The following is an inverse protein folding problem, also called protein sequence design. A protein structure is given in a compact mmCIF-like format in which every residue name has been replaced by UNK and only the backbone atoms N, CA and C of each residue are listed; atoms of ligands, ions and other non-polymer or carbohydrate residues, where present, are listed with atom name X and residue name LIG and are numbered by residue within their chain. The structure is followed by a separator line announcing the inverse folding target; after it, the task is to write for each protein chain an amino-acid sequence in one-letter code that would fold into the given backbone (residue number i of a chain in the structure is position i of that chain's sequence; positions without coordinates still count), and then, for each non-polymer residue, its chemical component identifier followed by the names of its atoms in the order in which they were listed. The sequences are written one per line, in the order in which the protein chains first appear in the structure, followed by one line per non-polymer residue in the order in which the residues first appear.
data_IF_341276684533
#
_entry.id   IF_341276684533
#
_cell.length_a   1.000
_cell.length_b   1.000
_cell.length_c   1.000
_cell.angle_alpha   90.00
_cell.angle_beta   90.00
_cell.angle_gamma   90.00
#
_symmetry.space_group_name_H-M   'P 1'
#
loop_
_entity.id
_entity.type
_entity.pdbx_description
1 polymer ?
#
# COMPACT_ATOMS: atom_id res chain seq x y z
N UNK A 1 0.61 6.84 -3.49
CA UNK A 1 1.23 7.24 -2.21
C UNK A 1 2.18 8.60 -2.38
N UNK A 2 3.42 8.41 -3.63
CA UNK A 2 3.91 9.71 -3.61
C UNK A 2 2.94 11.08 -4.04
N UNK A 3 1.51 11.50 -3.87
CA UNK A 3 0.79 12.30 -3.70
C UNK A 3 0.05 12.46 -2.10
N UNK A 4 0.24 11.31 -1.78
CA UNK A 4 -0.72 11.02 -0.28
C UNK A 4 0.74 10.11 0.75
N UNK A 5 1.29 11.11 1.56
CA UNK A 5 2.63 11.15 2.05
C UNK A 5 2.64 9.78 3.63
N UNK A 6 1.07 9.84 3.62
CA UNK A 6 0.23 8.69 4.91
C UNK A 6 -1.18 7.99 4.39
N UNK A 7 -1.20 6.85 4.24
CA UNK A 7 -2.00 6.25 4.35
C UNK A 7 -2.51 5.00 4.65
N UNK A 8 -3.82 4.37 4.78
CA UNK A 8 -4.40 3.55 6.17
C UNK A 8 -4.32 2.16 4.70
N UNK A 9 -3.98 1.10 5.26
CA UNK A 9 -4.38 -0.06 4.77
C UNK A 9 -5.42 -0.43 3.74
N UNK A 10 -6.36 -0.09 4.18
CA UNK A 10 -7.86 -0.28 3.51
C UNK A 10 -7.93 0.95 2.70
N UNK A 11 -6.96 1.91 3.00
CA UNK A 11 -7.08 2.73 1.79
C UNK A 11 -6.71 3.01 0.22
N UNK A 12 -5.16 2.02 0.68
CA UNK A 12 -4.61 1.68 0.14
C UNK A 12 -5.26 0.44 -0.82
N UNK A 13 -5.49 -0.50 -0.19
CA UNK A 13 -6.12 -1.40 -0.79
C UNK A 13 -7.22 -1.02 -2.00
N UNK A 14 -8.05 -0.04 -1.51
CA UNK A 14 -9.12 -0.20 -2.49
C UNK A 14 -8.64 0.93 -3.32
N UNK A 15 -7.51 1.67 -3.31
CA UNK A 15 -7.14 2.70 -3.99
C UNK A 15 -6.60 1.71 -5.42
N UNK A 16 -5.75 0.39 -4.88
CA UNK A 16 -4.70 -0.03 -5.62
C UNK A 16 -5.92 -1.11 -6.60
N UNK A 17 -7.45 -1.57 -6.02
CA UNK A 17 -8.11 -2.26 -6.69
C UNK A 17 -8.29 -1.46 -7.66
N UNK A 18 -9.09 -0.08 -6.99
CA UNK A 18 -9.66 0.91 -8.10
C UNK A 18 -8.70 0.88 -9.60
N UNK A 19 -7.80 0.97 -9.24
CA UNK A 19 -6.35 1.80 -10.17
C UNK A 19 -5.81 0.24 -11.50
N UNK A 20 -5.85 -0.70 -10.58
CA UNK A 20 -5.85 -1.87 -11.57
C UNK A 20 -7.19 -2.24 -12.14
N UNK A 21 -8.24 -1.80 -11.55
CA UNK A 21 -9.67 -2.40 -11.59
C UNK A 21 -10.02 -2.66 -13.57
N UNK A 22 -8.54 -1.42 -14.23
CA UNK A 22 -8.65 -0.98 -15.53
C UNK A 22 -8.38 -1.87 -16.66
N UNK A 23 -7.36 -3.07 -15.61
CA UNK A 23 -6.84 -4.04 -16.51
C UNK A 23 -6.76 -5.34 -15.94
N UNK A 24 -7.29 -5.88 -14.40
CA UNK A 24 -7.25 -7.40 -13.99
C UNK A 24 -8.37 -6.48 -12.87
N UNK A 25 -8.72 -7.55 -12.27
CA UNK A 25 -9.57 -7.84 -10.35
C UNK A 25 -8.31 -8.29 -9.58
N UNK A 26 -7.29 -7.76 -9.44
CA UNK A 26 -6.35 -8.00 -8.24
C UNK A 26 -6.78 -8.91 -7.16
N UNK A 27 -6.28 -9.95 -6.94
CA UNK A 27 -6.70 -10.58 -5.72
C UNK A 27 -5.45 -9.87 -4.34
N UNK A 28 -6.07 -9.97 -3.23
CA UNK A 28 -5.93 -9.34 -1.93
C UNK A 28 -4.60 -9.63 -1.69
N UNK A 29 -4.59 -10.81 -1.87
CA UNK A 29 -3.11 -11.72 -1.47
C UNK A 29 -1.90 -11.34 -2.35
N UNK A 30 -2.08 -10.88 -3.91
CA UNK A 30 -1.25 -9.93 -4.40
C UNK A 30 -0.66 -8.59 -3.61
N UNK A 31 -1.57 -7.86 -3.74
CA UNK A 31 -1.45 -6.68 -3.13
C UNK A 31 -0.84 -6.53 -1.61
N UNK A 32 -1.07 -7.53 -0.93
CA UNK A 32 -0.66 -7.58 0.47
C UNK A 32 0.98 -8.22 0.13
N UNK A 33 1.34 -8.88 -0.67
CA UNK A 33 2.74 -9.15 -0.90
C UNK A 33 3.20 -8.03 -1.71
N UNK A 34 2.85 -7.82 -2.55
CA UNK A 34 3.80 -6.40 -3.25
C UNK A 34 3.96 -5.37 -2.01
N UNK A 35 2.95 -4.70 -1.14
CA UNK A 35 2.85 -3.89 -0.09
C UNK A 35 3.91 -4.27 0.99
N UNK A 36 4.27 -5.22 1.40
CA UNK A 36 5.65 -6.39 2.16
C UNK A 36 7.05 -6.12 0.80
N UNK A 37 6.44 -6.20 -0.26
CA UNK A 37 7.68 -5.55 -1.31
C UNK A 37 8.46 -4.48 -1.04
N UNK A 38 7.61 -3.67 -0.89
CA UNK A 38 7.70 -2.25 -0.63
C UNK A 38 8.38 -1.73 0.52
N UNK A 39 8.04 -2.49 1.50
CA UNK A 39 8.30 -2.22 2.87
C UNK A 39 9.97 -2.88 3.22
N UNK A 40 10.05 -3.89 2.73
CA UNK A 40 11.19 -4.81 2.22
C UNK A 40 12.58 -3.91 1.77
N UNK A 41 12.27 -3.12 0.32
CA UNK A 41 12.60 -2.21 -0.27
C UNK A 41 12.95 -0.94 0.61
N UNK A 42 12.17 -0.71 1.83
CA UNK A 42 12.56 0.87 2.54
C UNK A 42 11.33 2.06 1.44
N UNK A 43 10.88 1.64 0.71
CA UNK A 43 10.00 2.51 0.44
C UNK A 43 8.62 2.96 0.77
N UNK A 44 8.37 1.98 1.49
CA UNK A 44 7.13 2.22 3.08
C UNK A 44 7.89 1.87 4.27
N UNK A 45 6.97 2.90 5.16
CA UNK A 45 7.06 2.41 6.57
C UNK A 45 5.77 2.31 7.54
N UNK A 46 5.99 1.04 7.98
CA UNK A 46 4.71 1.44 9.31
C UNK A 46 4.66 2.26 10.23
N UNK A 47 4.08 2.85 10.47
CA UNK A 47 3.98 4.32 11.92
C UNK A 47 4.12 3.46 13.07
N UNK A 48 4.81 3.70 14.13
CA UNK A 48 5.17 3.02 15.29
C UNK A 48 3.72 3.00 16.36
N UNK A 49 2.69 3.87 16.13
CA UNK A 49 1.95 4.00 17.08
C UNK A 49 0.73 2.72 16.48
N UNK A 50 0.73 2.74 15.01
CA UNK A 50 -0.22 1.76 14.13
C UNK A 50 0.35 1.33 12.98
N UNK A 51 0.38 -0.18 13.09
CA UNK A 51 0.45 -0.95 11.75
C UNK A 51 -0.68 -0.95 10.69
N UNK A 52 -1.48 -0.47 11.11
CA UNK A 52 -2.56 -0.38 9.74
C UNK A 52 -2.26 0.89 9.06
N UNK A 53 -1.34 1.99 9.52
CA UNK A 53 -0.60 2.89 8.91
C UNK A 53 0.39 3.15 8.13
N UNK A 54 0.56 3.19 6.62
CA UNK A 54 1.83 3.40 5.99
C UNK A 54 2.02 4.82 5.72
N UNK A 55 3.72 5.35 6.12
CA UNK A 55 4.45 6.43 5.48
C UNK A 55 5.21 6.40 4.12
N UNK A 56 5.29 7.09 3.43
CA UNK A 56 6.04 6.82 2.35
C UNK A 56 6.96 7.45 2.35
N UNK A 57 8.18 6.69 2.04
CA UNK A 57 9.83 7.70 2.78
C UNK A 57 10.35 7.72 1.66
N UNK A 58 10.32 7.66 0.25
CA UNK A 58 10.91 8.54 -0.87
C UNK A 58 9.66 9.48 -1.61
#
# INVERSE_FOLDING_TARGET
MKRRKVMQYSDLAVACAEQLSSSFKPDFKFIKKRIEDLISRGFLERDADNPSIFKYLA
#
